data_IF_960970160146
#
_entry.id   IF_960970160146
#
_cell.length_a   1.000
_cell.length_b   1.000
_cell.length_c   1.000
_cell.angle_alpha   90.00
_cell.angle_beta   90.00
_cell.angle_gamma   90.00
#
_symmetry.space_group_name_H-M   'P 1'
#
loop_
_entity.id
_entity.type
_entity.pdbx_description
1 polymer ?
#
# COMPACT_ATOMS: atom_id res chain seq x y z
N UNK A 1 -42.12 15.95 10.52
CA UNK A 1 -41.23 15.43 9.67
C UNK A 1 -39.96 14.80 9.94
N UNK A 2 -40.19 13.51 9.67
CA UNK A 2 -38.95 12.65 10.21
C UNK A 2 -38.70 11.87 9.10
N UNK A 3 -37.54 11.69 8.63
CA UNK A 3 -36.93 11.42 7.23
C UNK A 3 -36.17 10.43 7.54
N UNK A 4 -36.61 8.97 7.47
CA UNK A 4 -36.04 7.82 7.28
C UNK A 4 -35.47 7.49 6.19
N UNK A 5 -33.82 7.74 6.38
CA UNK A 5 -32.96 6.83 5.49
C UNK A 5 -33.34 5.52 5.46
N UNK A 6 -33.83 4.92 4.62
CA UNK A 6 -33.74 3.69 4.28
C UNK A 6 -32.81 2.93 4.16
N UNK A 7 -32.45 2.49 4.84
CA UNK A 7 -30.72 1.26 4.60
C UNK A 7 -31.26 0.59 2.92
N UNK A 8 -30.77 1.37 2.16
CA UNK A 8 -30.93 -0.16 0.80
C UNK A 8 -29.85 -0.84 1.10
N UNK A 9 -30.23 -2.26 1.65
CA UNK A 9 -29.75 -3.72 1.57
C UNK A 9 -29.75 -3.81 0.09
N UNK A 10 -28.72 -3.83 -0.58
CA UNK A 10 -28.39 -4.55 -1.90
C UNK A 10 -28.42 -5.89 -1.77
N UNK A 11 -29.63 -6.72 -2.16
CA UNK A 11 -29.19 -8.18 -1.72
C UNK A 11 -28.47 -8.51 -3.15
N UNK A 12 -27.10 -9.36 -2.79
CA UNK A 12 -26.31 -9.57 -4.21
C UNK A 12 -26.69 -10.81 -4.28
N UNK A 13 -27.08 -11.41 -5.51
CA UNK A 13 -27.28 -12.34 -6.37
C UNK A 13 -26.09 -13.63 -6.01
N UNK A 14 -26.83 -14.70 -5.86
CA UNK A 14 -26.18 -16.03 -5.80
C UNK A 14 -24.61 -16.39 -6.86
N UNK A 15 -25.53 -15.72 -8.17
CA UNK A 15 -24.08 -15.31 -9.58
C UNK A 15 -23.72 -14.33 -9.15
N UNK A 16 -23.63 -13.38 -8.75
CA UNK A 16 -22.31 -12.41 -8.28
C UNK A 16 -21.74 -12.65 -6.83
N UNK A 17 -22.55 -13.22 -6.65
CA UNK A 17 -21.32 -13.98 -4.44
C UNK A 17 -20.17 -14.45 -5.72
N UNK A 18 -20.86 -16.03 -6.29
CA UNK A 18 -20.25 -17.01 -7.19
C UNK A 18 -18.99 -16.43 -7.82
N UNK A 19 -19.22 -15.05 -8.59
CA UNK A 19 -19.19 -14.36 -9.75
C UNK A 19 -17.39 -13.97 -8.72
N UNK A 20 -17.60 -12.90 -7.97
CA UNK A 20 -16.67 -12.64 -7.12
C UNK A 20 -15.92 -13.27 -6.58
N UNK A 21 -16.20 -14.83 -5.65
CA UNK A 21 -15.58 -15.42 -5.69
C UNK A 21 -14.37 -16.42 -6.31
N UNK A 22 -15.16 -16.21 -7.36
CA UNK A 22 -14.19 -16.59 -8.27
C UNK A 22 -13.07 -15.60 -8.70
N UNK A 23 -13.43 -14.52 -8.50
CA UNK A 23 -12.11 -13.23 -9.15
C UNK A 23 -11.27 -13.21 -7.78
N UNK A 24 -11.73 -13.22 -6.31
CA UNK A 24 -10.61 -13.80 -5.35
C UNK A 24 -10.14 -14.70 -5.49
N UNK A 25 -10.38 -16.26 -5.70
CA UNK A 25 -9.80 -16.98 -5.94
C UNK A 25 -8.75 -17.05 -7.07
N UNK A 26 -8.97 -16.93 -8.10
CA UNK A 26 -8.21 -16.56 -8.89
C UNK A 26 -7.01 -15.38 -8.84
N UNK A 27 -7.30 -14.64 -7.90
CA UNK A 27 -6.24 -13.32 -7.19
C UNK A 27 -5.20 -14.61 -6.65
N UNK A 28 -5.92 -15.06 -5.82
CA UNK A 28 -4.56 -15.64 -5.41
C UNK A 28 -4.14 -16.95 -6.12
N UNK A 29 -4.60 -17.16 -6.87
CA UNK A 29 -3.94 -18.38 -6.99
C UNK A 29 -4.48 -19.80 -6.45
N UNK A 30 -5.50 -19.84 -6.31
CA UNK A 30 -6.44 -20.63 -5.50
C UNK A 30 -6.95 -21.48 -6.06
N UNK A 31 -7.72 -22.31 -5.80
CA UNK A 31 -9.42 -23.19 -6.69
C UNK A 31 -9.56 -23.31 -5.20
N UNK A 32 -11.15 -23.16 -5.11
CA UNK A 32 -11.93 -23.62 -3.66
C UNK A 32 -11.13 -24.58 -3.15
N UNK A 33 -10.93 -25.88 -3.55
CA UNK A 33 -10.51 -26.93 -3.21
C UNK A 33 -9.58 -27.15 -2.26
N UNK A 34 -8.28 -26.06 -2.91
CA UNK A 34 -7.23 -25.83 -1.95
C UNK A 34 -7.18 -25.08 -1.05
N UNK A 35 -7.93 -23.88 -0.95
CA UNK A 35 -8.28 -22.95 -0.29
C UNK A 35 -9.00 -23.84 1.35
N UNK A 36 -10.32 -25.04 0.88
CA UNK A 36 -10.81 -25.91 1.79
C UNK A 36 -9.84 -26.51 2.51
N UNK A 37 -8.89 -27.00 1.32
CA UNK A 37 -7.37 -27.77 2.34
C UNK A 37 -6.60 -27.08 3.02
N UNK A 38 -6.33 -26.33 2.61
CA UNK A 38 -5.26 -24.97 3.78
C UNK A 38 -6.10 -24.86 5.27
N UNK A 39 -7.62 -24.35 5.38
CA UNK A 39 -8.53 -24.50 6.36
C UNK A 39 -8.53 -26.05 7.12
N UNK A 40 -8.86 -26.73 6.63
CA UNK A 40 -8.42 -28.04 6.65
C UNK A 40 -7.26 -28.33 7.72
N UNK A 41 -6.20 -27.92 7.10
CA UNK A 41 -4.88 -28.10 8.32
C UNK A 41 -4.38 -26.98 8.95
N UNK A 42 -5.05 -25.80 8.27
CA UNK A 42 -5.39 -24.72 9.34
C UNK A 42 -4.02 -24.02 9.18
N UNK A 43 -3.44 -24.31 7.92
CA UNK A 43 -2.33 -23.58 7.58
C UNK A 43 -2.29 -22.79 6.21
N UNK A 44 -2.66 -21.20 5.95
CA UNK A 44 -2.83 -20.79 4.90
C UNK A 44 -1.99 -20.20 4.14
N UNK A 45 -1.55 -20.35 2.86
CA UNK A 45 0.05 -20.00 2.08
C UNK A 45 -0.40 -18.30 2.48
N UNK A 46 -1.61 -17.63 2.57
CA UNK A 46 -1.20 -15.78 2.72
C UNK A 46 -2.67 -15.54 3.89
N UNK A 47 -2.43 -14.44 4.75
CA UNK A 47 -3.40 -13.49 5.28
C UNK A 47 -4.74 -13.34 4.58
N UNK A 48 -4.41 -13.35 3.18
CA UNK A 48 -5.47 -13.08 1.89
C UNK A 48 -6.41 -14.02 1.99
N UNK A 49 -5.53 -15.32 1.96
CA UNK A 49 -6.40 -16.87 1.76
C UNK A 49 -7.30 -17.10 3.08
N UNK A 50 -6.66 -16.73 3.99
CA UNK A 50 -7.37 -16.79 5.61
C UNK A 50 -8.54 -16.07 5.79
N UNK A 51 -8.37 -14.91 5.39
CA UNK A 51 -9.59 -13.70 5.31
C UNK A 51 -10.43 -14.24 3.97
N UNK A 52 -10.05 -14.67 3.36
CA UNK A 52 -11.07 -14.93 2.23
C UNK A 52 -12.23 -16.19 2.63
N UNK A 53 -11.10 -17.19 3.27
CA UNK A 53 -12.37 -18.37 3.98
C UNK A 53 -12.88 -17.90 5.09
N UNK A 54 -12.60 -16.97 5.95
CA UNK A 54 -13.38 -16.78 6.55
C UNK A 54 -14.46 -16.12 6.34
N UNK A 55 -14.75 -15.81 5.24
CA UNK A 55 -15.80 -14.32 4.28
C UNK A 55 -16.81 -16.36 3.51
N UNK A 56 -16.17 -16.78 2.87
CA UNK A 56 -16.92 -17.80 2.52
C UNK A 56 -17.03 -19.31 2.59
N UNK A 57 -16.38 -19.97 3.76
CA UNK A 57 -16.16 -20.89 4.30
C UNK A 57 -17.45 -21.38 4.33
N UNK A 58 -18.03 -22.97 3.87
CA UNK A 58 -19.20 -23.17 3.64
C UNK A 58 -20.21 -22.96 3.60
N UNK A 59 -20.08 -21.63 2.83
CA UNK A 59 -21.28 -20.81 2.08
C UNK A 59 -21.36 -20.73 0.69
N UNK A 60 -20.55 -21.53 0.08
CA UNK A 60 -20.59 -21.79 -1.40
C UNK A 60 -20.49 -23.06 -1.70
N UNK A 61 -21.44 -23.04 -2.41
CA UNK A 61 -21.84 -24.70 -3.49
C UNK A 61 -20.42 -24.57 -4.40
N UNK A 62 -19.13 -25.51 -4.21
CA UNK A 62 -18.33 -25.94 -4.83
C UNK A 62 -19.08 -26.63 -6.63
N UNK A 63 -20.49 -26.70 -6.84
CA UNK A 63 -20.77 -27.63 -8.35
C UNK A 63 -20.39 -26.43 -8.97
N UNK A 64 -21.01 -24.87 -8.53
CA UNK A 64 -21.23 -23.54 -9.14
C UNK A 64 -19.75 -22.77 -9.31
N UNK A 65 -18.52 -23.29 -8.68
CA UNK A 65 -17.38 -22.44 -9.31
C UNK A 65 -16.83 -24.15 -10.31
N UNK A 66 -17.11 -23.77 -11.59
CA UNK A 66 -16.72 -24.75 -12.50
C UNK A 66 -14.92 -24.92 -12.79
N UNK A 67 -14.74 -26.14 -12.43
CA UNK A 67 -13.50 -26.53 -12.05
C UNK A 67 -11.90 -26.21 -13.48
N UNK A 68 -12.59 -25.23 -14.26
CA UNK A 68 -11.58 -24.54 -15.05
C UNK A 68 -11.81 -23.25 -15.13
N UNK A 69 -10.87 -22.98 -13.85
CA UNK A 69 -9.83 -21.79 -14.02
C UNK A 69 -8.19 -22.25 -14.00
N UNK A 70 -7.95 -23.29 -14.26
CA UNK A 70 -6.74 -23.83 -14.48
C UNK A 70 -6.40 -23.58 -15.98
N UNK A 71 -6.32 -22.79 -16.41
CA UNK A 71 -5.85 -22.68 -17.86
C UNK A 71 -4.68 -20.90 -17.74
N UNK A 72 -3.66 -20.74 -17.53
CA UNK A 72 -2.71 -20.50 -17.34
C UNK A 72 -2.70 -19.15 -16.45
N UNK A 73 -3.09 -19.10 -15.33
CA UNK A 73 -2.91 -18.55 -14.18
C UNK A 73 -1.38 -18.37 -13.83
N UNK A 74 -0.44 -17.86 -14.13
CA UNK A 74 0.88 -17.20 -13.93
C UNK A 74 0.46 -17.15 -12.44
N UNK A 75 1.08 -17.81 -11.45
CA UNK A 75 0.77 -17.56 -9.47
C UNK A 75 0.99 -15.98 -9.89
N UNK A 76 0.16 -15.37 -9.24
CA UNK A 76 0.32 -13.62 -9.61
C UNK A 76 0.90 -14.04 -8.65
N UNK A 77 1.93 -13.46 -8.13
CA UNK A 77 2.78 -13.20 -7.31
C UNK A 77 2.58 -11.50 -6.74
N UNK A 78 2.40 -11.71 -5.60
CA UNK A 78 2.01 -10.26 -4.39
C UNK A 78 2.89 -9.02 -4.84
N UNK A 79 2.93 -8.29 -5.70
CA UNK A 79 3.81 -7.24 -6.31
C UNK A 79 4.53 -6.60 -5.30
N UNK A 80 5.91 -6.63 -5.06
CA UNK A 80 7.15 -6.30 -4.74
C UNK A 80 6.89 -4.16 -4.50
N UNK A 81 5.75 -4.37 -3.50
CA UNK A 81 5.62 -2.30 -3.59
C UNK A 81 6.61 -1.80 -2.59
N UNK A 82 7.14 -0.80 -2.33
CA UNK A 82 7.83 0.11 -1.35
C UNK A 82 7.68 1.44 -1.11
N UNK A 83 7.18 1.93 0.03
CA UNK A 83 6.57 3.27 0.37
C UNK A 83 7.75 3.89 1.23
N UNK A 84 7.85 5.32 0.48
CA UNK A 84 9.18 6.16 0.96
C UNK A 84 8.72 7.14 1.41
N UNK A 85 8.31 7.55 2.82
CA UNK A 85 8.56 8.93 3.24
C UNK A 85 9.52 9.70 3.33
N UNK A 86 9.65 10.80 2.43
CA UNK A 86 11.29 10.83 2.05
C UNK A 86 11.30 12.71 2.86
N UNK A 87 12.74 12.30 3.55
CA UNK A 87 12.88 13.28 4.28
C UNK A 87 14.92 13.67 4.57
N UNK A 88 15.36 14.61 4.39
CA UNK A 88 16.46 15.28 4.71
C UNK A 88 17.28 14.34 5.94
N UNK A 89 16.47 14.22 6.71
CA UNK A 89 17.12 13.87 8.18
C UNK A 89 16.49 12.53 8.46
N UNK A 90 15.06 12.25 8.10
CA UNK A 90 14.41 10.91 8.35
C UNK A 90 14.20 10.20 7.46
N UNK A 91 14.45 9.60 6.66
CA UNK A 91 13.72 8.82 5.34
C UNK A 91 12.75 7.37 6.04
N UNK A 92 11.99 7.49 6.32
CA UNK A 92 10.96 6.42 6.24
C UNK A 92 11.17 5.39 5.39
N UNK A 93 10.91 4.05 5.48
CA UNK A 93 10.89 3.40 4.22
C UNK A 93 9.90 2.01 4.33
N UNK A 94 9.34 1.28 3.80
CA UNK A 94 8.27 0.19 4.28
C UNK A 94 8.53 -0.61 2.92
N UNK A 95 8.68 -2.18 3.19
CA UNK A 95 7.91 -2.86 2.39
C UNK A 95 6.96 -4.05 3.10
N UNK A 96 6.72 -5.25 2.84
CA UNK A 96 5.09 -5.85 2.91
C UNK A 96 5.74 -6.24 4.50
N UNK A 97 4.95 -6.41 5.56
CA UNK A 97 5.87 -7.23 7.00
C UNK A 97 6.96 -6.01 7.69
N UNK A 98 7.68 -4.87 6.85
CA UNK A 98 9.06 -4.18 7.60
C UNK A 98 8.90 -2.99 7.56
N UNK A 99 9.24 -1.83 7.79
CA UNK A 99 9.69 -0.73 8.12
C UNK A 99 11.02 -0.40 8.69
N UNK A 100 11.48 0.86 7.80
CA UNK A 100 13.18 0.91 8.06
C UNK A 100 13.23 2.46 8.39
N UNK A 101 14.49 2.89 8.30
CA UNK A 101 15.21 4.48 8.50
C UNK A 101 16.22 4.61 7.63
N UNK A 102 16.49 5.45 6.88
CA UNK A 102 17.47 6.46 6.14
C UNK A 102 17.94 7.56 7.37
N UNK A 103 18.42 7.60 7.78
CA UNK A 103 19.73 8.54 8.82
C UNK A 103 20.67 9.26 8.31
N UNK A 104 20.65 10.32 8.16
CA UNK A 104 22.16 11.00 7.48
C UNK A 104 23.01 11.32 8.90
N UNK A 105 23.92 11.02 8.73
CA UNK A 105 25.00 11.64 9.61
C UNK A 105 24.83 13.02 10.02
N UNK A 106 24.49 12.81 11.30
CA UNK A 106 25.20 14.54 11.73
C UNK A 106 26.09 15.42 11.78
N UNK A 107 25.56 16.75 11.39
CA UNK A 107 26.58 17.79 9.91
C UNK A 107 26.70 17.44 8.48
N UNK A 108 26.15 16.74 7.80
CA UNK A 108 26.64 16.26 6.17
C UNK A 108 25.51 17.13 6.19
N UNK A 109 25.74 17.86 5.02
CA UNK A 109 24.31 18.80 4.13
C UNK A 109 25.01 18.70 2.45
N UNK A 110 24.21 19.37 1.91
CA UNK A 110 24.00 19.34 0.52
C UNK A 110 23.76 18.28 -0.08
N UNK A 111 24.94 18.22 -1.67
CA UNK A 111 25.13 17.14 -2.11
C UNK A 111 25.83 15.92 -1.34
N UNK A 112 26.77 15.69 -0.51
CA UNK A 112 26.78 15.09 0.47
C UNK A 112 26.10 13.98 0.96
N UNK A 113 25.18 15.01 1.24
CA UNK A 113 23.77 14.04 2.39
C UNK A 113 22.73 13.36 1.13
N UNK A 114 22.35 14.48 0.09
CA UNK A 114 21.51 13.85 -0.89
C UNK A 114 22.17 12.74 -1.52
N UNK A 115 23.26 12.63 -2.29
CA UNK A 115 23.92 11.32 -2.68
C UNK A 115 24.01 10.04 -1.33
N UNK A 116 23.95 10.28 -0.54
CA UNK A 116 24.05 8.95 0.24
C UNK A 116 22.78 8.65 0.85
N UNK A 117 21.80 9.73 0.86
CA UNK A 117 20.39 9.22 0.96
C UNK A 117 19.55 8.26 -0.24
N UNK A 118 20.61 8.86 -1.05
CA UNK A 118 19.84 7.85 -2.76
C UNK A 118 20.16 6.58 -2.97
N UNK A 119 21.40 6.74 -2.34
CA UNK A 119 22.19 5.50 -2.69
C UNK A 119 21.58 4.34 -1.65
N UNK A 120 21.29 4.97 -0.26
CA UNK A 120 20.42 4.03 0.73
C UNK A 120 19.22 3.96 0.19
N UNK A 121 18.39 4.83 -0.96
CA UNK A 121 16.42 4.49 -1.33
C UNK A 121 16.83 3.27 -2.48
N UNK A 122 18.12 3.92 -3.06
CA UNK A 122 17.89 2.65 -4.17
C UNK A 122 18.57 1.35 -3.97
N UNK A 123 18.93 1.29 -2.71
CA UNK A 123 19.06 -0.54 -2.15
C UNK A 123 17.91 -0.71 -1.93
N UNK A 124 16.99 -0.36 -1.27
CA UNK A 124 15.64 -0.63 -0.80
C UNK A 124 14.79 -0.88 -2.18
N UNK A 125 14.93 0.45 -3.07
CA UNK A 125 13.97 0.16 -4.18
C UNK A 125 14.05 -1.11 -5.00
N UNK A 126 15.47 -1.64 -5.29
CA UNK A 126 15.80 -2.75 -5.90
C UNK A 126 14.54 -3.75 -6.55
N UNK A 127 14.21 -4.06 -7.43
CA UNK A 127 13.30 -4.74 -7.85
C UNK A 127 12.13 -4.67 -7.46
N UNK A 128 11.63 -3.68 -7.09
CA UNK A 128 10.50 -3.18 -6.93
C UNK A 128 9.24 -3.14 -8.34
N UNK A 129 8.17 -3.85 -8.25
CA UNK A 129 7.29 -3.00 -9.43
C UNK A 129 6.50 -2.20 -8.94
N UNK A 130 6.69 -1.41 -8.00
CA UNK A 130 6.14 -0.23 -7.65
C UNK A 130 6.62 0.85 -6.51
N UNK A 131 7.06 2.41 -6.50
CA UNK A 131 7.36 2.82 -5.34
C UNK A 131 6.90 3.78 -5.10
N UNK A 132 6.10 3.74 -4.10
CA UNK A 132 4.84 4.98 -3.85
C UNK A 132 5.78 6.04 -3.00
N UNK A 133 5.89 7.28 -2.91
CA UNK A 133 6.99 8.56 -2.90
C UNK A 133 5.79 9.80 -2.42
N UNK A 134 6.00 9.98 -0.92
CA UNK A 134 5.21 11.14 -0.27
C UNK A 134 5.69 12.16 -0.72
N UNK A 135 4.65 13.16 -1.80
CA UNK A 135 4.64 14.15 -2.65
C UNK A 135 4.81 15.67 -1.45
N UNK A 136 5.31 16.39 -2.11
CA UNK A 136 5.35 18.17 -1.47
C UNK A 136 3.89 18.15 -0.67
N UNK A 137 4.08 18.70 0.74
CA UNK A 137 3.47 19.77 1.75
C UNK A 137 3.46 20.81 1.55
N UNK A 138 2.09 21.75 0.97
CA UNK A 138 1.91 23.18 0.50
C UNK A 138 1.53 23.98 1.42
N UNK A 139 1.91 23.17 2.99
CA UNK A 139 1.30 23.97 4.62
C UNK A 139 2.56 24.96 5.07
N UNK A 140 3.84 25.51 4.41
CA UNK A 140 4.86 25.57 4.93
C UNK A 140 5.50 26.63 4.56
N UNK A 141 5.56 28.15 5.38
CA UNK A 141 6.27 29.14 4.76
C UNK A 141 7.87 28.77 3.74
N UNK A 142 8.21 29.91 2.91
CA UNK A 142 9.47 30.01 2.17
C UNK A 142 10.82 29.15 2.67
N UNK A 143 11.32 28.87 2.75
CA UNK A 143 12.91 28.48 3.27
C UNK A 143 13.78 27.45 2.20
N UNK A 144 15.06 27.85 2.56
CA UNK A 144 16.29 26.68 1.56
C UNK A 144 16.02 25.09 1.68
N UNK A 145 15.29 24.91 2.55
CA UNK A 145 14.74 22.97 3.12
C UNK A 145 14.16 22.90 2.32
N UNK A 146 13.08 23.68 1.86
CA UNK A 146 12.32 23.20 0.88
C UNK A 146 12.39 22.96 -0.56
N UNK A 147 13.87 23.44 -0.88
CA UNK A 147 14.53 23.52 -2.26
C UNK A 147 15.34 22.18 -2.82
N UNK A 148 16.49 21.89 -1.23
CA UNK A 148 16.56 20.50 -0.92
C UNK A 148 15.56 19.60 -0.96
N UNK A 149 15.08 19.37 0.09
CA UNK A 149 13.92 18.39 -0.23
C UNK A 149 12.73 18.14 -1.39
N UNK A 150 12.53 19.23 -2.33
CA UNK A 150 12.05 19.12 -3.54
C UNK A 150 12.93 18.42 -4.66
N UNK A 151 14.02 18.92 -4.50
CA UNK A 151 15.52 18.33 -5.11
C UNK A 151 15.47 16.53 -5.05
N UNK A 152 15.58 16.10 -3.99
CA UNK A 152 15.75 15.36 -3.16
C UNK A 152 14.85 14.25 -3.56
N UNK A 153 12.99 15.11 -4.03
CA UNK A 153 11.82 14.13 -4.46
C UNK A 153 12.41 13.83 -5.75
N UNK A 154 12.94 15.33 -6.27
CA UNK A 154 12.91 14.44 -8.09
C UNK A 154 14.09 13.10 -8.08
N UNK A 155 15.12 13.93 -7.46
CA UNK A 155 16.43 12.75 -7.83
C UNK A 155 15.96 11.30 -7.21
N UNK A 156 14.60 11.08 -5.87
CA UNK A 156 14.18 9.78 -6.01
C UNK A 156 13.85 9.00 -7.08
N UNK A 157 12.65 9.56 -7.33
CA UNK A 157 11.67 9.95 -9.16
C UNK A 157 12.83 9.31 -10.08
N UNK A 158 13.85 10.04 -10.37
CA UNK A 158 14.96 10.20 -11.04
C UNK A 158 15.53 8.51 -11.09
N UNK A 159 15.85 8.21 -9.61
CA UNK A 159 16.47 7.24 -9.68
C UNK A 159 15.67 5.83 -9.69
N UNK A 160 14.12 6.00 -9.68
CA UNK A 160 12.91 5.06 -10.09
C UNK A 160 12.71 4.82 -11.26
N UNK A 161 12.78 6.11 -12.01
CA UNK A 161 13.05 6.10 -13.87
C UNK A 161 14.38 5.53 -14.21
N UNK A 162 15.26 5.72 -13.92
CA UNK A 162 16.72 4.93 -14.39
C UNK A 162 16.76 3.37 -14.26
N UNK A 163 15.39 3.15 -13.32
CA UNK A 163 15.89 1.46 -13.61
C UNK A 163 14.43 0.74 -13.88
N UNK A 164 13.55 1.75 -14.32
CA UNK A 164 12.43 1.71 -15.00
C UNK A 164 11.79 0.87 -13.83
N UNK A 165 11.48 1.48 -12.54
CA UNK A 165 10.38 1.13 -12.08
C UNK A 165 9.35 2.14 -11.53
N UNK A 166 8.19 1.61 -11.89
CA UNK A 166 6.72 2.60 -11.99
C UNK A 166 6.91 3.16 -10.45
N UNK A 167 6.69 4.81 -9.90
CA UNK A 167 6.24 5.13 -9.20
C UNK A 167 5.02 5.98 -8.96
N UNK A 168 4.35 6.02 -7.61
CA UNK A 168 3.49 6.75 -7.01
C UNK A 168 4.00 8.10 -6.70
N UNK A 169 2.90 9.38 -6.57
CA UNK A 169 3.25 10.25 -5.83
C UNK A 169 1.88 10.81 -4.72
N UNK A 170 2.03 10.49 -3.72
CA UNK A 170 0.87 10.67 -2.78
C UNK A 170 1.12 12.11 -1.55
N UNK A 171 -0.08 12.75 -2.27
CA UNK A 171 0.15 13.78 -1.34
C UNK A 171 0.25 13.43 0.26
N UNK A 172 0.42 14.62 1.23
CA UNK A 172 0.67 14.05 2.57
C UNK A 172 -1.12 13.70 3.44
N UNK A 173 -1.74 14.82 3.11
CA UNK A 173 -3.39 14.68 3.43
C UNK A 173 -4.03 13.17 2.32
N UNK A 174 -3.26 13.03 1.76
CA UNK A 174 -3.87 11.32 1.23
C UNK A 174 -3.67 10.57 2.17
N UNK A 175 -2.35 10.32 2.20
CA UNK A 175 -1.72 9.51 3.33
C UNK A 175 -1.95 9.18 4.31
N UNK A 176 -2.51 10.43 5.15
CA UNK A 176 -3.24 10.42 6.31
C UNK A 176 -4.86 10.27 6.24
N UNK A 177 -5.77 10.64 5.75
CA UNK A 177 -6.76 10.27 4.93
C UNK A 177 -6.85 8.66 4.93
N UNK A 178 -5.95 7.97 4.29
CA UNK A 178 -5.75 6.59 4.04
C UNK A 178 -5.68 5.55 5.30
N UNK A 179 -4.82 6.45 6.00
CA UNK A 179 -4.09 5.79 7.89
C UNK A 179 -5.40 5.86 8.59
N UNK A 180 -5.71 7.40 8.74
CA UNK A 180 -6.83 7.47 9.91
C UNK A 180 -7.99 7.38 9.43
N UNK A 181 -8.81 8.12 8.24
CA UNK A 181 -10.18 8.64 8.25
C UNK A 181 -9.94 10.10 7.81
N UNK A 182 -8.86 10.97 8.58
CA UNK A 182 -9.28 12.61 8.38
C UNK A 182 -7.79 12.68 7.42
N UNK A 183 -7.79 13.58 6.68
CA UNK A 183 -6.60 14.29 6.40
C UNK A 183 -5.42 15.11 7.04
N UNK A 184 -6.27 15.52 8.56
CA UNK A 184 -5.00 15.43 9.23
C UNK A 184 -5.25 14.72 10.87
N UNK A 185 -4.57 14.97 11.55
CA UNK A 185 -4.99 13.78 12.60
C UNK A 185 -3.59 14.41 14.02
N UNK A 186 -3.76 14.17 15.13
CA UNK A 186 -2.95 13.97 16.60
C UNK A 186 -1.40 13.18 15.89
N UNK A 187 -0.49 14.12 16.47
CA UNK A 187 0.71 13.38 16.44
C UNK A 187 1.02 11.94 16.41
N UNK A 188 0.82 10.72 15.93
CA UNK A 188 1.07 9.60 16.38
C UNK A 188 -0.12 8.85 15.65
N UNK A 189 -1.09 9.39 15.34
CA UNK A 189 -2.64 8.80 15.00
C UNK A 189 -1.87 7.61 13.44
N UNK A 190 -1.65 8.29 12.76
CA UNK A 190 -0.86 7.45 11.83
C UNK A 190 -0.55 5.92 12.45
N UNK A 191 0.57 6.12 13.16
CA UNK A 191 1.41 4.74 13.58
C UNK A 191 0.26 3.59 14.27
N UNK A 192 -0.56 4.58 15.27
CA UNK A 192 -1.36 3.78 16.09
C UNK A 192 -2.36 2.73 15.07
N UNK A 193 -2.89 3.78 13.94
CA UNK A 193 -3.39 2.91 12.85
C UNK A 193 -3.12 2.20 12.08
N UNK A 194 -1.55 2.29 11.95
CA UNK A 194 -0.22 1.27 11.05
C UNK A 194 -0.61 0.00 12.17
N UNK A 195 -0.33 -0.18 13.40
CA UNK A 195 -0.17 -1.01 14.39
C UNK A 195 -1.18 -2.11 14.70
N UNK A 196 -2.37 -1.27 14.52
CA UNK A 196 -3.88 -1.64 14.79
C UNK A 196 -4.29 -2.49 13.73
N UNK A 197 -3.74 -1.88 12.63
CA UNK A 197 -4.76 -2.46 11.31
C UNK A 197 -3.62 -3.39 10.76
N UNK A 198 -2.32 -3.68 10.46
CA UNK A 198 -1.68 -4.12 10.21
C UNK A 198 -0.84 -5.15 10.76
N UNK A 199 -0.93 -4.93 12.28
CA UNK A 199 0.34 -5.48 12.80
C UNK A 199 1.40 -5.28 13.34
N UNK A 200 2.17 -4.19 12.15
CA UNK A 200 3.38 -3.74 12.30
C UNK A 200 3.87 -2.25 13.91
N UNK A 201 4.78 -3.29 14.22
CA UNK A 201 5.22 -1.70 14.90
C UNK A 201 6.45 -1.08 14.32
N UNK A 202 5.98 -0.17 14.85
CA UNK A 202 7.03 1.38 13.99
C UNK A 202 7.51 1.80 15.40
N UNK A 203 8.93 1.28 15.74
CA UNK A 203 9.51 1.80 17.04
C UNK A 203 10.49 2.85 16.29
N UNK A 204 11.34 3.74 18.02
CA UNK A 204 12.47 4.39 18.03
C UNK A 204 12.36 6.03 17.53
N UNK A 205 13.57 6.21 17.05
CA UNK A 205 13.29 7.67 16.88
C UNK A 205 12.62 7.97 15.22
N UNK A 206 12.85 7.36 14.66
CA UNK A 206 11.73 7.51 13.31
C UNK A 206 10.49 6.79 13.26
N UNK A 207 9.78 5.98 14.09
CA UNK A 207 8.61 5.70 14.26
C UNK A 207 7.51 6.39 13.37
N UNK A 208 7.61 7.66 13.37
CA UNK A 208 6.56 8.65 12.66
C UNK A 208 6.73 8.13 11.45
N UNK A 209 7.75 8.28 10.87
CA UNK A 209 8.67 8.23 9.37
C UNK A 209 8.09 6.46 8.56
N UNK A 210 8.51 5.94 9.45
CA UNK A 210 8.43 4.67 9.47
C UNK A 210 6.83 4.48 9.25
N UNK A 211 5.65 5.21 10.38
CA UNK A 211 4.47 4.05 9.80
C UNK A 211 3.89 5.43 8.80
N UNK A 212 4.70 6.26 8.28
CA UNK A 212 4.25 7.56 7.11
C UNK A 212 4.46 6.72 5.88
N UNK A 213 5.83 5.94 5.69
CA UNK A 213 6.30 4.84 4.63
C UNK A 213 5.23 3.43 4.26
N UNK A 214 4.99 3.06 5.75
CA UNK A 214 3.99 1.72 5.23
C UNK A 214 2.36 1.83 5.01
N UNK A 215 2.51 3.15 5.70
CA UNK A 215 0.80 3.81 4.72
C UNK A 215 1.35 3.88 3.38
N UNK A 216 1.90 4.07 2.83
CA UNK A 216 2.17 4.76 1.30
C UNK A 216 2.20 3.07 0.88
N UNK A 217 2.79 2.54 1.05
CA UNK A 217 3.38 0.86 0.64
C UNK A 217 1.65 0.17 1.10
N UNK A 218 1.08 0.39 1.60
CA UNK A 218 -0.26 0.39 1.70
C UNK A 218 -1.31 0.38 0.90
N UNK A 219 -1.17 1.70 0.60
CA UNK A 219 -2.18 2.64 -0.55
C UNK A 219 -1.36 2.13 -1.87
N UNK A 220 -0.09 1.72 -2.24
CA UNK A 220 0.35 1.15 -3.70
C UNK A 220 -0.47 -0.31 -3.88
N UNK A 221 -0.19 -1.02 -3.20
CA UNK A 221 -0.61 -2.36 -2.59
C UNK A 221 -1.60 -2.64 -3.20
N UNK A 222 -3.04 -1.42 -2.35
CA UNK A 222 -4.59 -1.24 -2.81
C UNK A 222 -4.71 -0.97 -4.09
N UNK A 223 -4.16 0.30 -4.65
CA UNK A 223 -4.14 0.96 -5.97
C UNK A 223 -3.88 -0.60 -6.95
N UNK A 224 -2.74 -1.31 -6.30
CA UNK A 224 -2.44 -2.63 -7.47
C UNK A 224 -3.80 -3.73 -7.30
N UNK A 225 -4.37 -3.55 -6.31
CA UNK A 225 -6.01 -4.44 -6.53
C UNK A 225 -4.81 -5.87 -5.11
N UNK A 226 -3.90 -5.27 -4.22
CA UNK A 226 -3.73 -6.02 -3.27
C UNK A 226 -4.06 -5.86 -2.15
N UNK A 227 -4.84 -4.89 -1.56
CA UNK A 227 -5.10 -4.30 0.04
C UNK A 227 -4.18 -5.39 0.95
N UNK A 228 -3.86 -4.97 1.94
CA UNK A 228 -3.33 -5.68 3.06
C UNK A 228 -4.20 -5.86 4.09
N UNK A 229 -5.56 -5.27 4.23
CA UNK A 229 -6.20 -5.15 5.25
C UNK A 229 -7.81 -4.80 4.37
N UNK A 230 -9.07 -4.91 5.01
CA UNK A 230 -10.17 -3.93 4.54
C UNK A 230 -10.34 -2.43 5.05
N UNK A 231 -10.34 -1.82 4.01
CA UNK A 231 -9.88 -0.46 4.68
C UNK A 231 -11.81 0.49 4.05
N UNK A 232 -12.28 0.82 5.33
CA UNK A 232 -13.12 1.64 4.98
C UNK A 232 -13.09 2.56 4.07
N UNK A 233 -14.77 2.62 3.37
CA UNK A 233 -14.83 3.93 2.63
C UNK A 233 -13.97 5.06 2.34
N UNK A 234 -14.24 6.03 3.80
CA UNK A 234 -14.17 7.06 3.88
C UNK A 234 -12.31 6.99 4.21
N UNK A 235 -11.79 6.08 4.38
CA UNK A 235 -10.42 6.00 4.33
C UNK A 235 -9.94 5.80 2.81
N UNK A 236 -10.55 4.80 1.82
CA UNK A 236 -10.41 4.92 0.58
C UNK A 236 -10.48 6.08 -0.37
N UNK A 237 -10.79 7.09 0.27
CA UNK A 237 -11.06 7.90 -0.63
C UNK A 237 -9.81 9.00 -0.57
N UNK A 238 -8.97 8.59 0.39
CA UNK A 238 -7.08 8.68 0.29
C UNK A 238 -6.69 8.25 -1.06
N UNK A 239 -6.57 7.20 -1.42
CA UNK A 239 -6.39 6.61 -3.03
C UNK A 239 -6.29 7.96 -4.34
N UNK A 240 -7.86 8.48 -4.07
CA UNK A 240 -7.88 9.64 -5.43
C UNK A 240 -7.23 10.74 -5.42
N UNK A 241 -6.74 11.31 -4.48
CA UNK A 241 -5.88 12.53 -4.78
C UNK A 241 -4.70 12.03 -5.16
N UNK A 242 -4.16 10.43 -4.95
CA UNK A 242 -2.46 10.36 -5.50
C UNK A 242 -2.33 10.67 -6.67
N UNK A 243 -1.13 10.76 -7.57
CA UNK A 243 -0.59 10.57 -8.45
C UNK A 243 0.00 8.96 -9.37
N UNK A 244 -1.23 8.08 -9.42
CA UNK A 244 -0.26 6.88 -9.85
C UNK A 244 0.15 6.86 -11.02
N UNK A 245 1.23 5.87 -11.55
CA UNK A 245 1.81 5.67 -12.53
C UNK A 245 0.82 4.97 -13.50
N UNK A 246 0.96 5.62 -14.73
CA UNK A 246 -0.09 5.04 -16.18
C UNK A 246 0.32 3.75 -16.43
N UNK A 247 -0.63 3.27 -16.60
CA UNK A 247 0.06 1.47 -16.80
C UNK A 247 1.08 1.83 -18.48
N UNK A 248 0.96 2.85 -18.87
CA UNK A 248 1.74 3.46 -20.20
C UNK A 248 2.79 4.42 -20.15
N UNK A 249 3.23 4.17 -19.11
CA UNK A 249 4.39 5.41 -18.31
C UNK A 249 5.87 4.66 -19.09
N UNK A 250 6.05 4.01 -20.33
CA UNK A 250 7.21 4.15 -20.95
C UNK A 250 7.76 4.76 -22.18
N UNK A 251 6.35 5.03 -22.87
CA UNK A 251 6.25 6.15 -23.45
C UNK A 251 6.77 7.75 -23.11
N UNK A 252 7.48 8.94 -23.64
CA UNK A 252 8.68 8.91 -24.51
C UNK A 252 9.72 9.59 -24.23
#
# INVERSE_FOLDING_TARGET
MQNESDDVITEVTEAEFHAAVRTSLARLGLTYAELEDQARRRDFASAQAHSLWVSIGGAVRPELLPEQAAAVAQKATVPKVIGLDVSLTCTGVAGEGWTDTIRPRTGVRGHPRLAWIIERVTEHITGADLVVIEGPSFGGGVAHRHEDLAGLRVMVRHACWRRSIPYAVVPPSCRALYATGKGSGPKGAVRDAVRTRYGVDCDGPGRYDQADAYTLLAMGLHHLGWPLAVIPDTNRRGLDGCQWPTTEGLAA
#
